data_IF_508125149186
#
_entry.id   IF_508125149186
#
_cell.length_a   1.000
_cell.length_b   1.000
_cell.length_c   1.000
_cell.angle_alpha   90.00
_cell.angle_beta   90.00
_cell.angle_gamma   90.00
#
_symmetry.space_group_name_H-M   'P 1'
#
loop_
_entity.id
_entity.type
_entity.pdbx_description
1 polymer ?
#
# COMPACT_ATOMS: atom_id res chain seq x y z
N UNK A 1 -18.28 -18.95 -15.22
CA UNK A 1 -17.63 -18.16 -16.23
C UNK A 1 -16.69 -17.35 -15.65
N UNK A 2 -17.41 -15.95 -15.85
CA UNK A 2 -17.17 -15.21 -16.09
C UNK A 2 -16.67 -14.19 -14.54
N UNK A 3 -16.88 -14.78 -13.83
CA UNK A 3 -16.65 -14.34 -12.09
C UNK A 3 -15.21 -14.92 -11.95
N UNK A 4 -14.78 -16.36 -12.13
CA UNK A 4 -13.98 -16.80 -12.26
C UNK A 4 -12.74 -15.99 -13.05
N UNK A 5 -13.09 -15.35 -14.26
CA UNK A 5 -12.05 -14.64 -15.14
C UNK A 5 -11.98 -13.39 -14.33
N UNK A 6 -13.07 -12.78 -13.86
CA UNK A 6 -13.11 -11.43 -13.24
C UNK A 6 -12.15 -11.63 -12.09
N UNK A 7 -11.94 -12.67 -10.81
CA UNK A 7 -11.21 -13.13 -9.89
C UNK A 7 -9.90 -13.21 -10.19
N UNK A 8 -9.48 -14.02 -11.51
CA UNK A 8 -8.02 -13.95 -12.26
C UNK A 8 -7.38 -13.00 -12.27
N UNK A 9 -8.30 -11.85 -13.40
CA UNK A 9 -7.83 -10.32 -13.34
C UNK A 9 -7.49 -9.46 -12.51
N UNK A 10 -8.34 -9.59 -11.43
CA UNK A 10 -8.20 -9.06 -10.60
C UNK A 10 -6.93 -9.49 -9.57
N UNK A 11 -6.72 -10.56 -9.24
CA UNK A 11 -5.58 -11.16 -8.94
C UNK A 11 -4.17 -11.08 -8.96
N UNK A 12 -4.16 -10.66 -10.67
CA UNK A 12 -3.17 -10.78 -11.70
C UNK A 12 -2.94 -8.81 -11.07
N UNK A 13 -3.91 -8.12 -11.13
CA UNK A 13 -3.55 -6.90 -10.79
C UNK A 13 -2.84 -6.72 -9.61
N UNK A 14 -3.37 -7.11 -8.22
CA UNK A 14 -3.02 -7.53 -7.02
C UNK A 14 -1.38 -7.56 -6.89
N UNK A 15 -1.10 -8.85 -7.66
CA UNK A 15 0.34 -9.43 -8.25
C UNK A 15 1.06 -7.99 -8.84
N UNK A 16 0.43 -7.64 -9.69
CA UNK A 16 1.03 -6.27 -10.49
C UNK A 16 1.42 -5.11 -9.23
N UNK A 17 0.74 -4.59 -8.76
CA UNK A 17 0.66 -4.02 -7.59
C UNK A 17 2.04 -4.00 -6.29
N UNK A 18 1.67 -5.52 -6.25
CA UNK A 18 2.75 -5.90 -5.19
C UNK A 18 4.23 -5.76 -5.96
N UNK A 19 4.43 -6.07 -7.00
CA UNK A 19 5.64 -5.96 -7.87
C UNK A 19 6.10 -4.33 -7.71
N UNK A 20 5.00 -3.44 -8.44
CA UNK A 20 4.98 -2.22 -8.14
C UNK A 20 5.64 -1.53 -7.19
N UNK A 21 4.89 -2.07 -5.80
CA UNK A 21 5.25 -0.93 -4.56
C UNK A 21 6.97 -1.94 -4.10
N UNK A 22 6.98 -3.05 -4.45
CA UNK A 22 8.51 -3.44 -4.28
C UNK A 22 9.51 -2.37 -5.40
N UNK A 23 8.84 -2.34 -6.98
CA UNK A 23 10.06 -1.66 -7.70
C UNK A 23 10.15 -0.64 -6.58
N UNK A 24 9.33 0.45 -6.40
CA UNK A 24 9.43 1.79 -5.91
C UNK A 24 9.86 1.54 -5.13
N UNK A 25 10.02 1.03 -3.88
CA UNK A 25 10.75 0.73 -2.45
C UNK A 25 12.35 0.62 -2.63
N UNK A 26 12.30 -0.82 -3.89
CA UNK A 26 13.80 -0.21 -4.28
C UNK A 26 14.40 1.04 -4.96
N UNK A 27 13.73 1.95 -5.62
CA UNK A 27 14.19 3.18 -6.22
C UNK A 27 14.10 4.51 -4.69
N UNK A 28 13.57 4.07 -3.95
CA UNK A 28 13.14 4.97 -2.53
C UNK A 28 14.70 4.98 -1.60
N UNK A 29 15.23 3.78 -2.12
CA UNK A 29 16.44 3.22 -1.00
C UNK A 29 17.77 4.37 -1.05
N UNK A 30 18.04 4.80 -2.81
CA UNK A 30 19.50 5.38 -2.92
C UNK A 30 18.63 7.49 -2.14
N UNK A 31 17.32 7.34 -2.37
CA UNK A 31 16.91 8.92 -1.70
C UNK A 31 16.98 8.61 -0.41
N UNK A 32 16.57 8.20 0.30
CA UNK A 32 16.76 7.61 1.69
C UNK A 32 18.51 7.95 2.03
N UNK A 33 19.41 7.43 1.20
CA UNK A 33 20.40 7.21 1.90
C UNK A 33 20.94 8.34 1.87
N UNK A 34 20.48 9.22 0.46
CA UNK A 34 21.09 10.67 0.25
C UNK A 34 20.50 11.48 1.38
N UNK A 35 19.29 11.75 1.96
CA UNK A 35 18.24 12.71 2.74
C UNK A 35 18.78 12.24 4.33
N UNK A 36 19.19 11.00 4.73
CA UNK A 36 19.75 10.68 5.69
C UNK A 36 21.44 11.17 5.91
N UNK A 37 22.05 11.53 5.33
CA UNK A 37 23.33 12.38 5.02
C UNK A 37 23.54 13.64 5.35
N UNK A 38 22.07 14.07 5.13
CA UNK A 38 22.11 15.43 5.07
C UNK A 38 22.16 15.97 6.25
N UNK A 39 23.13 17.52 6.48
CA UNK A 39 22.53 18.39 7.73
C UNK A 39 21.62 19.23 7.46
N UNK A 40 20.33 19.60 6.52
CA UNK A 40 19.28 20.28 6.77
C UNK A 40 18.54 20.07 6.99
N UNK A 41 17.95 21.00 8.17
CA UNK A 41 16.97 20.40 9.18
C UNK A 41 15.41 19.87 8.49
N UNK A 42 14.78 20.56 7.63
CA UNK A 42 13.44 20.13 6.60
C UNK A 42 14.28 18.62 6.00
N UNK A 43 15.20 18.25 5.55
CA UNK A 43 15.86 17.18 4.48
C UNK A 43 15.72 16.02 6.08
N UNK A 44 16.22 16.15 6.91
CA UNK A 44 16.10 15.34 8.41
C UNK A 44 14.83 14.58 8.66
N UNK A 45 13.74 15.94 8.51
CA UNK A 45 12.17 15.73 8.91
C UNK A 45 11.78 15.07 8.12
N UNK A 46 12.22 15.00 6.70
CA UNK A 46 11.05 14.38 5.48
C UNK A 46 11.87 12.59 5.71
N UNK A 47 12.98 12.41 6.25
CA UNK A 47 13.76 10.98 6.31
C UNK A 47 12.92 10.33 6.74
N UNK A 48 11.84 10.64 7.88
CA UNK A 48 11.12 9.31 8.99
C UNK A 48 9.87 9.20 7.77
N UNK A 49 8.90 9.73 7.15
CA UNK A 49 8.12 9.89 6.30
C UNK A 49 8.50 8.80 5.10
N UNK A 50 9.42 9.13 4.93
CA UNK A 50 10.66 8.55 3.85
C UNK A 50 10.56 6.86 4.03
N UNK A 51 11.20 6.96 5.33
CA UNK A 51 11.58 5.44 6.18
C UNK A 51 10.39 4.59 6.33
N UNK A 52 9.91 5.30 6.40
CA UNK A 52 7.62 4.33 6.81
C UNK A 52 7.80 4.01 5.78
N UNK A 53 7.22 5.08 4.85
CA UNK A 53 6.88 4.69 3.59
C UNK A 53 7.80 3.45 2.73
N UNK A 54 8.78 3.48 2.92
CA UNK A 54 10.32 2.49 2.25
C UNK A 54 9.27 1.07 3.17
N UNK A 55 9.01 0.90 4.58
CA UNK A 55 9.06 -0.45 5.14
C UNK A 55 7.29 -1.00 4.61
N UNK A 56 6.36 -0.04 4.96
CA UNK A 56 4.83 -0.17 4.66
C UNK A 56 5.04 -0.94 2.58
N UNK A 57 6.00 -0.24 1.79
CA UNK A 57 5.77 -0.27 0.25
C UNK A 57 6.34 -1.60 0.44
N UNK A 58 7.78 -2.09 0.90
CA UNK A 58 8.45 -3.05 1.04
C UNK A 58 8.07 -4.05 1.59
N UNK A 59 7.07 -3.75 2.73
CA UNK A 59 6.50 -5.26 3.43
C UNK A 59 5.09 -5.49 3.22
N UNK A 60 4.91 -4.85 2.34
CA UNK A 60 3.13 -5.18 1.89
C UNK A 60 2.96 -5.64 0.78
N UNK A 61 4.10 -4.48 0.08
CA UNK A 61 4.74 -5.30 -1.27
C UNK A 61 4.84 -6.64 -1.57
N UNK A 62 5.76 -7.18 -0.63
CA UNK A 62 6.34 -8.82 -0.20
C UNK A 62 4.90 -9.44 0.08
N UNK A 63 4.36 -9.44 1.66
CA UNK A 63 3.32 -9.85 1.53
C UNK A 63 2.15 -9.85 0.51
N UNK A 64 2.00 -8.94 -0.46
CA UNK A 64 0.92 -9.20 -1.61
C UNK A 64 1.94 -10.23 -2.45
N UNK A 65 2.65 -10.16 -3.12
CA UNK A 65 3.59 -10.89 -3.77
C UNK A 65 3.07 -12.95 -3.43
N UNK A 66 3.78 -12.83 -2.22
CA UNK A 66 3.69 -13.86 -1.44
C UNK A 66 2.34 -14.46 -1.32
N UNK A 67 1.29 -14.17 -0.74
CA UNK A 67 -0.35 -13.99 -0.15
C UNK A 67 -1.03 -14.46 -1.78
N UNK A 68 -1.26 -13.42 -2.57
CA UNK A 68 -1.61 -13.65 -4.07
C UNK A 68 -1.03 -14.48 -4.90
N UNK A 69 0.19 -14.97 -5.37
CA UNK A 69 0.76 -15.73 -5.98
C UNK A 69 0.25 -17.51 -5.07
N UNK A 70 0.01 -17.51 -3.72
CA UNK A 70 -0.01 -18.25 -3.25
C UNK A 70 -1.56 -18.92 -3.68
N UNK A 71 -3.07 -17.94 -3.41
CA UNK A 71 -4.37 -17.84 -3.83
C UNK A 71 -4.67 -17.60 -5.25
N UNK A 72 -3.81 -17.49 -5.70
CA UNK A 72 -4.61 -17.82 -7.12
C UNK A 72 -4.04 -19.59 -7.32
N UNK A 73 -2.57 -19.90 -6.59
CA UNK A 73 -2.57 -21.51 -7.43
C UNK A 73 -3.47 -22.31 -6.05
N UNK A 74 -4.57 -21.79 -5.31
CA UNK A 74 -5.18 -22.74 -4.04
C UNK A 74 -6.50 -22.45 -5.18
N UNK A 75 -6.84 -21.23 -5.52
CA UNK A 75 -8.56 -20.69 -5.75
C UNK A 75 -8.46 -21.66 -7.42
N UNK A 76 -7.59 -22.18 -7.86
CA UNK A 76 -8.24 -23.08 -9.09
C UNK A 76 -8.83 -24.46 -8.52
N UNK A 77 -7.88 -24.89 -7.79
CA UNK A 77 -8.60 -26.29 -7.04
C UNK A 77 -9.29 -26.30 -6.26
N UNK A 78 -9.75 -25.37 -5.22
CA UNK A 78 -10.90 -25.21 -4.58
C UNK A 78 -11.73 -24.97 -5.47
N UNK A 79 -12.21 -24.34 -6.65
CA UNK A 79 -12.95 -24.14 -7.76
C UNK A 79 -14.02 -25.46 -8.04
N UNK A 80 -12.83 -26.17 -8.15
CA UNK A 80 -13.41 -27.63 -8.93
C UNK A 80 -13.86 -28.43 -7.55
N UNK A 81 -13.20 -28.40 -6.08
CA UNK A 81 -14.16 -29.08 -5.43
C UNK A 81 -15.43 -28.73 -4.99
N UNK A 82 -15.04 -27.45 -4.54
CA UNK A 82 -16.68 -26.69 -4.15
C UNK A 82 -17.21 -24.69 -4.57
N UNK A 83 -17.73 -24.81 -5.52
CA UNK A 83 -17.62 -24.22 -6.42
C UNK A 83 -18.68 -22.77 -5.55
N UNK A 84 -19.79 -23.19 -4.64
CA UNK A 84 -20.75 -22.60 -4.08
C UNK A 84 -19.88 -21.67 -3.16
N UNK A 85 -19.66 -22.36 -2.15
CA UNK A 85 -18.57 -21.47 -0.87
C UNK A 85 -17.07 -20.81 -1.24
N UNK A 86 -16.72 -20.63 -2.12
CA UNK A 86 -15.73 -20.56 -3.13
C UNK A 86 -16.61 -18.65 -3.29
N UNK A 87 -17.43 -18.52 -4.40
CA UNK A 87 -18.38 -16.98 -4.58
C UNK A 87 -18.84 -16.53 -3.25
N UNK A 88 -19.32 -17.40 -2.39
CA UNK A 88 -20.08 -16.87 -1.08
C UNK A 88 -18.87 -16.39 -0.51
N UNK A 89 -17.81 -16.54 0.14
CA UNK A 89 -16.33 -15.97 0.75
C UNK A 89 -15.70 -14.92 0.38
N UNK A 90 -15.50 -15.19 -1.45
CA UNK A 90 -14.78 -14.12 -2.30
C UNK A 90 -15.78 -12.60 -2.27
N UNK A 91 -17.43 -13.12 -2.81
CA UNK A 91 -18.60 -12.21 -2.28
C UNK A 91 -18.22 -11.12 -0.47
N UNK A 92 -18.33 -12.05 0.06
CA UNK A 92 -18.19 -11.10 0.92
C UNK A 92 -16.94 -10.35 1.18
N UNK A 93 -15.79 -11.19 1.33
CA UNK A 93 -14.32 -10.39 0.99
C UNK A 93 -14.36 -9.08 0.22
N UNK A 94 -14.88 -8.85 -0.89
CA UNK A 94 -15.01 -7.84 -2.00
C UNK A 94 -15.97 -6.78 -1.12
N UNK A 95 -17.01 -7.09 -0.37
CA UNK A 95 -17.62 -6.38 0.12
C UNK A 95 -16.90 -5.52 1.47
N UNK A 96 -16.26 -6.14 2.09
CA UNK A 96 -15.23 -5.81 2.84
C UNK A 96 -13.90 -5.30 2.23
N UNK A 97 -13.57 -5.00 1.81
CA UNK A 97 -12.70 -4.54 0.85
C UNK A 97 -13.39 -2.97 0.52
N UNK A 98 -14.10 -2.95 0.14
CA UNK A 98 -15.17 -2.24 -0.67
C UNK A 98 -15.59 -0.88 0.38
N UNK A 99 -15.68 -1.28 1.68
CA UNK A 99 -15.77 -0.45 2.85
C UNK A 99 -14.63 0.03 3.54
N UNK A 100 -13.54 -0.71 3.72
CA UNK A 100 -12.40 -0.76 3.81
C UNK A 100 -11.53 0.67 3.08
N UNK A 101 -11.72 0.26 1.58
CA UNK A 101 -11.36 1.30 0.43
C UNK A 101 -11.73 2.43 0.45
N UNK A 102 -13.50 2.70 0.89
CA UNK A 102 -13.50 4.06 1.18
C UNK A 102 -13.31 4.77 2.44
N UNK A 103 -13.37 4.16 3.39
CA UNK A 103 -12.97 4.81 4.76
C UNK A 103 -11.38 4.82 4.41
N UNK A 104 -10.37 4.44 3.93
CA UNK A 104 -9.14 4.07 3.63
C UNK A 104 -9.19 6.06 3.12
N UNK A 105 -9.89 6.53 1.48
CA UNK A 105 -10.10 7.14 1.18
C UNK A 105 -10.26 8.46 2.03
N UNK A 106 -11.34 8.54 2.76
CA UNK A 106 -11.68 9.62 3.54
C UNK A 106 -10.50 9.68 4.97
N UNK A 107 -9.77 8.77 5.60
CA UNK A 107 -9.03 8.79 6.10
C UNK A 107 -7.52 9.41 5.55
N UNK A 108 -7.14 9.18 4.46
CA UNK A 108 -6.05 9.58 3.38
C UNK A 108 -6.54 11.10 3.22
N UNK A 109 -7.58 12.02 2.79
CA UNK A 109 -7.81 13.27 2.79
C UNK A 109 -7.92 13.90 3.82
N UNK A 110 -7.92 13.33 5.14
CA UNK A 110 -7.80 13.79 6.66
C UNK A 110 -6.87 14.59 6.99
N UNK A 111 -6.15 13.27 6.28
CA UNK A 111 -4.29 13.13 7.20
C UNK A 111 -3.42 13.85 6.07
N UNK A 112 -4.05 14.63 5.11
CA UNK A 112 -3.39 15.09 3.73
C UNK A 112 -3.68 16.88 4.08
N UNK A 113 -5.23 16.95 4.62
CA UNK A 113 -5.19 18.29 5.36
C UNK A 113 -4.64 18.57 6.82
N UNK A 114 -4.31 18.01 7.49
CA UNK A 114 -3.75 18.12 8.69
C UNK A 114 -2.25 18.45 8.33
N UNK A 115 -1.81 17.70 7.57
CA UNK A 115 -0.57 17.11 7.13
C UNK A 115 -0.17 18.79 6.68
N UNK A 116 -1.23 19.53 5.97
CA UNK A 116 -0.69 20.81 5.30
C UNK A 116 -1.19 22.22 6.37
N UNK A 117 -2.05 21.85 7.03
CA UNK A 117 -1.93 22.93 8.26
C UNK A 117 -1.29 22.57 9.33
N UNK A 118 -0.22 21.38 9.46
CA UNK A 118 1.05 21.44 10.39
C UNK A 118 2.27 22.36 9.26
N UNK A 119 2.49 21.97 8.18
CA UNK A 119 3.82 22.38 7.30
C UNK A 119 3.29 23.78 7.44
N UNK A 120 2.00 24.72 7.32
CA UNK A 120 1.71 26.03 7.65
C UNK A 120 2.30 26.53 8.53
N UNK A 121 1.25 26.06 9.96
CA UNK A 121 1.76 26.25 11.28
C UNK A 121 3.14 26.17 11.97
N UNK A 122 4.05 25.72 11.69
CA UNK A 122 4.82 24.89 12.37
C UNK A 122 6.30 26.20 11.73
N UNK A 123 6.74 26.74 12.91
CA UNK A 123 7.93 27.59 12.45
C UNK A 123 9.39 26.68 11.93
N UNK A 124 9.24 25.13 13.27
CA UNK A 124 10.65 24.41 12.51
C UNK A 124 10.70 24.01 11.52
N UNK A 125 12.01 24.12 11.09
CA UNK A 125 12.07 23.48 9.77
C UNK A 125 11.81 21.83 10.04
N UNK A 126 12.84 21.30 10.55
CA UNK A 126 12.59 19.73 10.89
C UNK A 126 10.72 19.79 11.04
N UNK A 127 10.12 19.91 11.74
CA UNK A 127 8.32 19.56 11.51
C UNK A 127 8.14 19.57 10.99
N UNK A 128 8.07 20.84 9.57
CA UNK A 128 7.80 21.26 8.55
C UNK A 128 8.29 20.19 7.87
N UNK A 129 9.12 19.42 7.46
CA UNK A 129 9.84 17.93 6.89
C UNK A 129 8.93 16.94 7.51
N UNK A 130 8.27 16.42 8.49
CA UNK A 130 7.59 15.83 9.09
C UNK A 130 6.21 16.09 8.71
N UNK A 131 5.54 16.96 8.78
CA UNK A 131 4.33 17.26 7.87
C UNK A 131 4.41 17.14 6.58
N UNK A 132 5.28 17.40 5.63
CA UNK A 132 4.91 16.82 4.66
C UNK A 132 5.20 15.73 3.82
N UNK A 133 5.96 14.98 4.59
CA UNK A 133 5.74 13.41 4.05
C UNK A 133 5.08 12.76 4.91
#
# INVERSE_FOLDING_TARGET
MELLQQFHIWTKGEIMQGRLMLAFSILLLPIILLVIKSTHSLQRGITIPFVLLFVVQFSYGSYLLISRTKQQQQSESRFQQNQQQAITNELSKAENDSKTYTLLKYAWGIFTVISLIGYLSISSEYCKGLALG
#
